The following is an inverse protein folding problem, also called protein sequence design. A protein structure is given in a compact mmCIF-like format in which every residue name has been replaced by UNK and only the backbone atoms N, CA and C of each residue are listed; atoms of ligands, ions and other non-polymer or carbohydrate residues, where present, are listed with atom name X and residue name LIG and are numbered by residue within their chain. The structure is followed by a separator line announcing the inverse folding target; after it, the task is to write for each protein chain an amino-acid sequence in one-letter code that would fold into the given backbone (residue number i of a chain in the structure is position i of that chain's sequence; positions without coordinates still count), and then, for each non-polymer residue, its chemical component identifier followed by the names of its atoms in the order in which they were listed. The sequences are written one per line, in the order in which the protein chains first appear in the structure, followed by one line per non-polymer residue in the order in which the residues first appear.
data_IF_923598993145
#
_entry.id   IF_923598993145
#
_cell.length_a   1.000
_cell.length_b   1.000
_cell.length_c   1.000
_cell.angle_alpha   90.00
_cell.angle_beta   90.00
_cell.angle_gamma   90.00
#
_symmetry.space_group_name_H-M   'P 1'
#
loop_
_entity.id
_entity.type
_entity.pdbx_description
1 polymer ?
#
# COMPACT_ATOMS: atom_id res chain seq x y z
N UNK A 1 30.10 7.81 -11.89
CA UNK A 1 30.30 7.46 -13.09
C UNK A 1 31.01 8.87 -13.89
N UNK A 2 30.78 8.36 -15.37
CA UNK A 2 31.51 9.28 -16.04
C UNK A 2 31.89 10.93 -16.18
N UNK A 3 30.95 10.93 -15.87
CA UNK A 3 30.60 12.75 -15.26
C UNK A 3 31.21 13.29 -14.01
N UNK A 4 31.55 12.66 -13.61
CA UNK A 4 32.71 12.74 -12.42
C UNK A 4 31.79 12.28 -10.69
N UNK A 5 30.57 12.18 -10.51
CA UNK A 5 30.29 11.76 -9.45
C UNK A 5 30.54 10.00 -9.06
N UNK A 6 31.07 10.65 -8.10
CA UNK A 6 31.83 9.06 -7.55
C UNK A 6 31.18 9.16 -6.04
N UNK A 7 30.20 8.66 -5.51
CA UNK A 7 29.62 8.77 -3.76
C UNK A 7 29.48 7.80 -3.26
N UNK A 8 29.42 7.30 -2.21
CA UNK A 8 28.84 6.58 -1.38
C UNK A 8 28.23 6.60 0.02
N UNK A 9 27.28 5.60 0.55
CA UNK A 9 26.95 5.81 1.99
C UNK A 9 26.30 4.82 2.44
N UNK A 10 26.39 4.47 3.69
CA UNK A 10 25.97 3.53 4.30
C UNK A 10 24.96 3.37 4.77
N UNK A 11 24.00 2.29 4.56
CA UNK A 11 22.57 2.09 5.44
C UNK A 11 22.73 0.61 6.20
N UNK A 12 21.96 0.62 7.33
CA UNK A 12 21.67 -0.53 8.36
C UNK A 12 20.18 -0.84 7.80
N UNK A 13 19.97 -2.20 8.38
CA UNK A 13 18.52 -2.20 8.40
C UNK A 13 18.75 -3.64 9.55
N UNK A 14 17.50 -3.38 10.00
CA UNK A 14 17.07 -4.34 11.16
C UNK A 14 15.71 -4.68 11.26
N UNK A 15 15.39 -6.21 11.36
CA UNK A 15 14.41 -6.87 11.19
C UNK A 15 13.88 -7.86 12.35
N UNK A 16 12.32 -7.63 12.17
CA UNK A 16 11.93 -8.39 13.64
C UNK A 16 10.17 -8.82 13.04
N UNK A 17 10.19 -10.43 13.18
CA UNK A 17 8.80 -10.92 12.51
C UNK A 17 8.24 -12.47 13.21
N UNK A 18 7.43 -11.86 13.51
CA UNK A 18 6.39 -13.29 13.58
C UNK A 18 5.43 -13.76 12.99
N UNK A 19 5.27 -14.96 12.30
CA UNK A 19 4.40 -15.49 11.57
C UNK A 19 3.26 -16.87 12.41
N UNK A 20 2.18 -16.79 12.71
CA UNK A 20 1.83 -17.57 13.81
C UNK A 20 0.92 -18.48 12.52
N UNK A 21 0.49 -19.66 13.01
CA UNK A 21 -0.66 -20.72 12.48
C UNK A 21 -1.53 -20.91 13.71
N UNK A 22 -2.51 -20.69 14.03
CA UNK A 22 -3.80 -21.73 14.41
C UNK A 22 -5.16 -21.82 13.90
N UNK A 23 -5.76 -22.52 14.67
CA UNK A 23 -6.73 -23.42 14.44
C UNK A 23 -6.76 -24.96 14.02
N UNK A 24 -8.18 -25.27 14.23
CA UNK A 24 -8.22 -26.89 13.95
C UNK A 24 -7.56 -26.88 12.31
N UNK A 25 -7.55 -28.62 12.31
CA UNK A 25 -7.05 -29.28 10.87
C UNK A 25 -8.01 -28.64 9.61
N UNK A 26 -9.21 -27.83 9.79
CA UNK A 26 -9.57 -27.65 8.54
C UNK A 26 -9.91 -26.60 8.16
N UNK A 27 -9.38 -25.60 9.45
CA UNK A 27 -9.88 -23.92 9.76
C UNK A 27 -8.59 -23.51 10.09
N UNK A 28 -7.50 -23.82 9.85
CA UNK A 28 -6.07 -22.89 9.46
C UNK A 28 -6.00 -21.62 9.32
N UNK A 29 -5.74 -20.83 10.08
CA UNK A 29 -5.89 -19.24 9.73
C UNK A 29 -4.05 -18.94 10.09
N UNK A 30 -3.30 -18.15 9.35
CA UNK A 30 -2.16 -17.66 9.23
C UNK A 30 -2.32 -16.15 9.52
N UNK A 31 -1.45 -15.53 10.39
CA UNK A 31 -1.01 -14.25 9.96
C UNK A 31 0.32 -13.74 10.61
N UNK A 32 0.61 -12.60 10.31
CA UNK A 32 2.06 -12.38 11.28
C UNK A 32 2.10 -10.73 11.38
N UNK A 33 3.34 -10.20 12.24
CA UNK A 33 3.28 -9.32 12.40
C UNK A 33 5.00 -9.35 12.20
N UNK A 34 5.36 -7.59 12.04
CA UNK A 34 6.70 -7.03 11.71
C UNK A 34 7.04 -5.94 12.19
N UNK A 35 8.30 -5.41 12.95
CA UNK A 35 9.04 -4.34 12.62
C UNK A 35 10.26 -4.62 12.17
N UNK A 36 10.54 -3.22 11.21
CA UNK A 36 11.51 -3.18 10.08
C UNK A 36 11.88 -1.35 10.30
N UNK A 37 13.40 -0.99 10.38
CA UNK A 37 14.08 0.05 11.05
C UNK A 37 15.43 -0.14 11.12
N UNK A 38 15.82 0.79 10.55
CA UNK A 38 17.45 1.19 10.46
C UNK A 38 18.19 1.40 12.30
N UNK A 39 17.89 1.35 12.52
CA UNK A 39 18.41 1.42 13.86
C UNK A 39 17.72 0.55 15.25
N UNK A 40 18.79 -0.45 15.75
CA UNK A 40 18.22 -1.50 16.48
C UNK A 40 17.37 -1.31 17.31
N UNK A 41 17.63 -0.46 18.21
CA UNK A 41 16.63 0.39 19.20
C UNK A 41 15.56 0.73 18.87
N UNK A 42 15.08 1.09 17.78
CA UNK A 42 14.00 1.63 17.41
C UNK A 42 12.96 0.64 16.68
N UNK A 43 13.37 -0.59 16.33
CA UNK A 43 12.76 -1.75 16.67
C UNK A 43 11.70 -2.06 18.05
N UNK A 44 10.55 -2.74 17.60
CA UNK A 44 9.25 -2.46 18.73
C UNK A 44 9.71 -4.13 19.33
N UNK A 45 9.53 -4.39 20.48
CA UNK A 45 9.99 -5.09 21.43
C UNK A 45 9.63 -6.26 20.83
N UNK A 46 9.88 -7.81 20.80
CA UNK A 46 9.42 -8.94 20.85
C UNK A 46 7.71 -9.31 21.50
N UNK A 47 7.83 -8.89 22.34
CA UNK A 47 6.53 -8.90 23.38
C UNK A 47 5.55 -8.07 22.71
N UNK A 48 5.94 -6.40 22.08
CA UNK A 48 4.66 -6.13 21.40
C UNK A 48 4.55 -7.25 19.97
N UNK A 49 5.51 -6.93 18.98
CA UNK A 49 5.69 -7.92 17.76
C UNK A 49 4.55 -9.46 17.69
N UNK A 50 4.93 -10.39 19.16
CA UNK A 50 4.41 -11.11 19.33
C UNK A 50 3.08 -10.69 19.86
N UNK A 51 2.73 -9.80 20.52
CA UNK A 51 1.10 -9.00 21.01
C UNK A 51 0.10 -8.81 19.89
N UNK A 52 1.04 -8.47 19.24
CA UNK A 52 0.20 -7.89 17.34
C UNK A 52 -0.02 -8.96 16.23
N UNK A 53 1.10 -10.33 16.61
CA UNK A 53 1.18 -11.69 16.00
C UNK A 53 -0.25 -12.06 15.99
N UNK A 54 -0.38 -12.20 17.57
CA UNK A 54 -1.54 -13.38 18.28
C UNK A 54 -2.32 -12.61 17.90
N UNK A 55 -2.82 -11.07 17.98
CA UNK A 55 -4.25 -10.03 17.90
C UNK A 55 -4.51 -10.54 16.38
N UNK A 56 -3.65 -10.31 15.47
CA UNK A 56 -3.91 -10.71 14.37
C UNK A 56 -4.61 -11.76 13.74
N UNK A 57 -3.87 -12.78 14.25
CA UNK A 57 -4.09 -14.81 13.74
C UNK A 57 -5.44 -15.28 14.63
N UNK A 58 -5.56 -14.43 15.89
CA UNK A 58 -6.59 -15.03 16.67
C UNK A 58 -7.95 -14.83 16.27
N UNK A 59 -7.72 -12.87 15.88
CA UNK A 59 -9.03 -12.67 15.21
C UNK A 59 -10.13 -13.29 14.05
N UNK A 60 -9.14 -13.94 13.35
CA UNK A 60 -9.47 -15.15 12.19
C UNK A 60 -9.86 -16.12 12.02
N UNK A 61 -9.81 -17.19 13.59
CA UNK A 61 -9.93 -18.04 13.44
C UNK A 61 -11.96 -18.37 13.74
N UNK A 62 -12.27 -19.76 12.82
CA UNK A 62 -13.44 -20.16 12.54
C UNK A 62 -14.23 -18.34 11.56
N UNK A 63 -13.63 -18.62 10.53
CA UNK A 63 -14.04 -17.70 9.52
C UNK A 63 -15.32 -18.73 8.98
N UNK A 64 -16.29 -17.55 8.44
CA UNK A 64 -17.49 -17.63 7.52
C UNK A 64 -17.59 -17.28 6.03
N UNK A 65 -18.12 -18.20 5.54
CA UNK A 65 -18.33 -17.42 3.83
C UNK A 65 -19.46 -16.59 4.18
N UNK A 66 -19.29 -14.99 3.20
CA UNK A 66 -20.58 -14.49 2.97
C UNK A 66 -21.34 -14.69 1.29
N UNK A 67 -22.41 -14.07 1.60
CA UNK A 67 -22.86 -14.24 0.01
C UNK A 67 -22.05 -12.77 -0.90
N UNK A 68 -22.17 -12.74 -2.42
CA UNK A 68 -21.34 -12.00 -3.07
C UNK A 68 -22.37 -10.83 -2.67
N UNK A 69 -21.68 -9.79 -2.63
CA UNK A 69 -22.88 -8.45 -2.59
C UNK A 69 -21.45 -7.77 -2.41
N UNK A 70 -21.76 -6.50 -2.87
CA UNK A 70 -21.30 -4.80 -2.78
C UNK A 70 -21.21 -4.24 -1.56
N UNK A 71 -19.78 -3.60 -0.91
CA UNK A 71 -19.93 -3.03 0.77
C UNK A 71 -19.01 -1.80 0.62
N UNK A 72 -18.84 -1.32 1.54
CA UNK A 72 -17.81 -0.57 2.07
C UNK A 72 -16.78 -1.73 2.46
N UNK A 73 -15.59 -1.11 2.08
CA UNK A 73 -14.90 -1.95 2.39
C UNK A 73 -13.25 -0.89 3.20
N UNK A 74 -13.34 -1.19 4.33
CA UNK A 74 -11.85 -0.46 5.34
C UNK A 74 -10.60 -1.08 4.80
N UNK A 75 -9.84 -0.60 4.69
CA UNK A 75 -8.20 -1.55 4.48
C UNK A 75 -7.48 -0.99 5.51
N UNK A 76 -7.07 -2.10 6.39
CA UNK A 76 -5.91 -1.55 7.22
C UNK A 76 -4.59 -0.97 6.74
N UNK A 77 -3.63 -0.09 7.17
CA UNK A 77 -2.43 -0.07 7.16
C UNK A 77 -1.67 -0.05 6.21
N UNK A 78 -1.71 -1.74 6.16
CA UNK A 78 -0.72 -2.53 5.58
C UNK A 78 -1.21 -3.25 4.42
N UNK A 79 -2.42 -3.28 3.96
CA UNK A 79 -3.55 -3.16 2.79
C UNK A 79 -3.50 -2.35 2.08
N UNK A 80 -3.43 -0.72 2.71
CA UNK A 80 -3.28 0.35 2.08
C UNK A 80 -1.94 0.20 1.39
N UNK A 81 -1.07 0.04 2.37
CA UNK A 81 0.22 -0.37 1.39
C UNK A 81 0.57 -1.05 0.38
N UNK A 82 -0.49 -1.93 0.33
CA UNK A 82 -0.20 -2.76 -0.53
C UNK A 82 -0.95 -2.37 -1.89
N UNK A 83 -2.07 -1.75 -1.86
CA UNK A 83 -2.80 -1.22 -2.65
C UNK A 83 -1.60 0.02 -3.25
N UNK A 84 -1.16 0.88 -2.59
CA UNK A 84 0.17 1.82 -2.92
C UNK A 84 0.69 1.10 -3.94
N UNK A 85 1.45 -0.18 -3.04
CA UNK A 85 2.49 -0.51 -4.17
C UNK A 85 2.18 -1.06 -5.42
N UNK A 86 0.87 -1.65 -5.80
CA UNK A 86 0.17 -1.38 -7.31
C UNK A 86 -0.26 -0.19 -7.79
N UNK A 87 -0.56 1.20 -6.95
CA UNK A 87 -0.01 2.13 -7.38
C UNK A 87 1.23 2.93 -7.95
N UNK A 88 1.89 2.19 -7.27
CA UNK A 88 3.59 2.58 -7.35
C UNK A 88 4.42 1.66 -9.55
N UNK A 89 3.58 0.97 -9.03
CA UNK A 89 3.66 0.16 -10.36
C UNK A 89 3.06 0.45 -11.78
N UNK A 90 2.01 1.25 -11.14
CA UNK A 90 1.10 1.61 -12.15
C UNK A 90 2.11 3.31 -13.08
N UNK A 91 2.65 3.69 -11.89
CA UNK A 91 2.92 5.17 -12.24
C UNK A 91 4.88 5.03 -12.17
N UNK A 92 4.62 4.17 -12.27
CA UNK A 92 6.37 3.62 -12.94
C UNK A 92 6.70 4.28 -14.24
N UNK A 93 7.52 5.39 -14.45
CA UNK A 93 7.61 5.64 -16.00
C UNK A 93 8.49 4.29 -17.31
N UNK A 94 8.73 2.73 -16.37
CA UNK A 94 9.07 2.06 -17.04
C UNK A 94 7.89 1.26 -17.70
N UNK A 95 6.73 1.19 -16.72
CA UNK A 95 5.24 0.96 -17.33
C UNK A 95 4.57 1.68 -17.84
N UNK A 96 4.94 3.57 -18.10
CA UNK A 96 4.11 4.02 -18.89
C UNK A 96 4.84 4.16 -20.13
N UNK A 97 6.16 4.38 -20.29
CA UNK A 97 6.67 4.22 -21.81
C UNK A 97 6.80 2.55 -22.51
N UNK A 98 6.66 1.52 -21.98
CA UNK A 98 6.20 0.40 -22.27
C UNK A 98 4.91 0.10 -22.52
N UNK A 99 3.86 1.18 -22.17
CA UNK A 99 2.58 1.25 -22.18
C UNK A 99 1.58 -0.03 -21.93
N UNK A 100 2.11 -0.47 -20.29
CA UNK A 100 1.39 -1.47 -19.34
C UNK A 100 1.21 -1.12 -18.66
N UNK A 101 0.76 0.54 -18.59
CA UNK A 101 -0.45 0.95 -17.41
C UNK A 101 -1.50 1.24 -17.42
N UNK A 102 -2.55 1.60 -17.26
CA UNK A 102 -3.65 2.21 -17.05
C UNK A 102 -3.63 4.09 -16.98
N UNK A 103 -2.70 3.85 -16.57
CA UNK A 103 -2.22 5.46 -16.22
C UNK A 103 -1.31 6.27 -17.48
N UNK A 104 -0.90 5.54 -18.59
CA UNK A 104 -0.96 5.96 -19.86
C UNK A 104 -1.49 7.40 -20.53
N UNK A 105 -0.65 8.46 -20.83
CA UNK A 105 -1.35 10.13 -21.44
C UNK A 105 -2.19 10.16 -19.82
N UNK A 106 -2.19 9.79 -18.72
CA UNK A 106 -2.46 10.61 -17.82
C UNK A 106 -2.19 11.51 -16.54
N UNK A 107 -1.06 12.16 -17.43
CA UNK A 107 -0.67 13.50 -16.49
C UNK A 107 -1.35 14.30 -16.61
N UNK A 108 -1.50 15.08 -15.47
CA UNK A 108 -2.57 16.45 -15.23
C UNK A 108 -4.19 16.60 -15.19
N UNK A 109 -3.85 14.93 -15.59
CA UNK A 109 -5.61 14.12 -14.97
C UNK A 109 -5.87 13.49 -13.90
N UNK A 110 -7.55 14.19 -13.37
CA UNK A 110 -8.23 13.27 -12.08
C UNK A 110 -8.08 11.76 -12.02
N UNK A 111 -7.57 10.85 -11.85
CA UNK A 111 -7.70 9.70 -11.19
C UNK A 111 -7.94 9.19 -10.03
N UNK A 112 -7.51 10.13 -8.91
CA UNK A 112 -8.89 9.93 -7.55
C UNK A 112 -9.46 10.80 -6.69
N UNK A 113 -10.05 11.41 -6.28
CA UNK A 113 -10.78 12.15 -5.73
C UNK A 113 -10.01 13.05 -4.54
N UNK A 114 -10.47 14.03 -4.22
CA UNK A 114 -9.83 15.23 -3.36
C UNK A 114 -8.89 14.67 -2.19
N UNK A 115 -9.17 13.71 -1.67
CA UNK A 115 -8.55 13.14 -0.47
C UNK A 115 -7.42 12.05 -1.05
N UNK A 116 -6.96 12.22 -1.95
CA UNK A 116 -5.75 11.56 -2.76
C UNK A 116 -4.42 12.10 -2.73
N UNK A 117 -3.95 12.25 -1.79
CA UNK A 117 -2.64 13.07 -2.01
C UNK A 117 -1.09 12.09 -1.67
N UNK A 118 -0.71 11.92 -2.54
CA UNK A 118 0.47 10.84 -3.13
C UNK A 118 2.05 11.59 -3.03
N UNK A 119 2.60 11.10 -2.38
CA UNK A 119 4.02 11.51 -2.33
C UNK A 119 5.23 10.05 -2.81
N UNK A 120 6.21 10.56 -3.27
CA UNK A 120 7.33 9.43 -2.98
C UNK A 120 8.45 10.64 -2.58
N UNK A 121 8.68 10.28 -1.13
CA UNK A 121 9.96 10.88 -0.20
C UNK A 121 11.14 10.40 -0.19
N UNK A 122 12.41 10.86 -1.01
CA UNK A 122 13.75 10.18 -0.70
C UNK A 122 14.45 10.97 0.61
N UNK A 123 14.09 12.14 1.10
CA UNK A 123 14.46 12.62 2.18
C UNK A 123 14.00 12.73 3.62
N UNK A 124 13.34 11.60 3.68
CA UNK A 124 12.57 11.42 5.45
C UNK A 124 13.67 10.78 6.12
N UNK A 125 14.44 11.58 6.62
CA UNK A 125 15.49 10.84 7.69
C UNK A 125 15.06 9.62 8.68
N UNK A 126 15.25 8.71 8.94
CA UNK A 126 15.14 7.50 9.61
C UNK A 126 14.34 6.38 9.15
N UNK A 127 14.20 6.55 7.64
CA UNK A 127 12.94 5.83 6.71
C UNK A 127 13.58 4.85 6.05
N UNK A 128 13.40 3.57 6.12
CA UNK A 128 13.34 2.20 5.00
C UNK A 128 14.14 3.11 3.48
N UNK A 129 13.28 3.92 2.93
CA UNK A 129 13.41 3.97 1.75
C UNK A 129 14.61 5.16 1.39
N UNK A 130 14.93 6.27 2.23
CA UNK A 130 15.76 7.28 2.22
C UNK A 130 16.91 6.94 1.60
N UNK A 131 17.27 7.48 0.87
CA UNK A 131 18.93 7.29 0.05
C UNK A 131 19.43 8.75 -0.15
N UNK A 132 20.52 9.34 -0.25
CA UNK A 132 20.92 10.97 -0.69
C UNK A 132 21.36 10.76 -2.23
N UNK A 133 20.85 9.73 -3.37
CA UNK A 133 20.60 9.35 -4.32
C UNK A 133 20.08 8.09 -4.89
N UNK A 134 19.77 7.74 -5.92
CA UNK A 134 19.31 6.62 -7.01
C UNK A 134 20.08 5.84 -7.27
N UNK A 135 20.27 4.71 -8.19
CA UNK A 135 21.49 3.46 -8.13
C UNK A 135 22.02 4.58 -9.46
N UNK A 136 21.56 5.48 -10.02
CA UNK A 136 22.31 6.49 -11.48
C UNK A 136 23.22 7.51 -10.86
N UNK A 137 22.92 7.74 -9.40
CA UNK A 137 23.81 8.83 -8.87
C UNK A 137 22.83 10.32 -8.89
N UNK A 138 21.60 10.14 -9.47
CA UNK A 138 20.52 11.47 -9.17
C UNK A 138 20.30 11.78 -7.97
N UNK A 139 20.18 12.70 -7.54
CA UNK A 139 19.97 13.14 -6.18
C UNK A 139 18.45 12.84 -5.81
N UNK A 140 18.35 12.32 -4.30
CA UNK A 140 17.41 12.00 -4.07
C UNK A 140 15.64 13.30 -3.88
N UNK A 141 14.90 13.50 -3.83
CA UNK A 141 14.09 14.35 -3.86
C UNK A 141 12.23 13.92 -3.67
N UNK A 142 11.42 15.12 -2.54
CA UNK A 142 10.31 14.98 -2.56
C UNK A 142 9.95 15.37 -4.00
N UNK A 143 8.79 13.63 -4.66
CA UNK A 143 8.31 14.04 -5.36
C UNK A 143 6.47 13.70 -5.23
N UNK A 144 5.53 14.74 -5.35
CA UNK A 144 4.36 15.22 -5.40
C UNK A 144 3.74 14.29 -6.82
N UNK A 145 3.25 12.88 -6.44
CA UNK A 145 2.92 11.77 -7.34
C UNK A 145 1.82 11.87 -7.97
N UNK A 146 0.83 12.02 -6.68
CA UNK A 146 -0.84 12.78 -6.56
C UNK A 146 -1.44 14.07 -5.95
N UNK A 147 -1.84 15.35 -6.34
CA UNK A 147 -2.27 15.88 -5.65
C UNK A 147 -3.51 16.44 -5.81
N UNK A 148 -4.56 15.83 -4.96
CA UNK A 148 -5.94 15.50 -4.18
C UNK A 148 -6.47 14.87 -5.53
N UNK A 149 -5.90 14.04 -5.93
CA UNK A 149 -6.44 12.74 -7.02
C UNK A 149 -6.14 13.30 -8.32
N UNK A 150 -4.91 14.55 -8.45
CA UNK A 150 -4.59 14.51 -10.04
C UNK A 150 -3.09 13.89 -10.20
N UNK A 151 -3.06 13.52 -10.96
CA UNK A 151 -1.10 12.67 -11.36
C UNK A 151 -1.03 13.42 -11.91
N UNK A 152 0.25 14.01 -11.20
CA UNK A 152 1.29 15.12 -11.41
C UNK A 152 2.41 14.73 -11.72
N UNK A 153 3.14 13.34 -11.07
CA UNK A 153 4.32 13.17 -11.71
C UNK A 153 4.19 11.83 -11.90
N UNK A 154 5.21 11.08 -12.99
CA UNK A 154 5.26 9.68 -12.82
C UNK A 154 6.51 9.71 -12.19
N UNK A 155 7.22 8.49 -11.76
CA UNK A 155 8.52 8.08 -11.11
C UNK A 155 9.34 7.35 -11.87
N UNK A 156 10.31 8.09 -12.32
CA UNK A 156 11.20 7.71 -14.15
C UNK A 156 12.75 8.16 -13.28
N UNK A 157 13.11 6.67 -13.40
CA UNK A 157 14.69 6.68 -14.19
C UNK A 157 15.30 7.58 -15.52
N UNK A 158 16.76 7.35 -15.36
CA UNK A 158 16.90 8.52 -16.60
C UNK A 158 16.61 7.98 -18.09
N UNK A 159 16.32 6.38 -18.20
CA UNK A 159 15.68 5.96 -19.43
C UNK A 159 14.64 6.45 -19.55
N UNK A 160 13.77 6.02 -18.48
CA UNK A 160 11.76 6.35 -18.75
C UNK A 160 12.00 7.73 -18.59
N UNK A 161 12.56 8.21 -18.49
CA UNK A 161 12.67 9.96 -18.27
C UNK A 161 12.18 10.39 -19.99
N UNK A 162 13.68 10.26 -20.23
CA UNK A 162 13.80 10.65 -21.46
C UNK A 162 12.86 9.58 -22.90
N UNK A 163 12.66 8.54 -22.75
CA UNK A 163 11.43 8.31 -23.62
C UNK A 163 10.26 8.61 -23.45
N UNK A 164 9.95 9.36 -22.07
CA UNK A 164 8.53 10.49 -21.89
C UNK A 164 8.68 11.72 -22.14
N UNK A 165 10.11 11.84 -22.69
CA UNK A 165 10.44 13.58 -22.41
C UNK A 165 10.05 14.29 -21.45
N UNK A 166 10.42 13.61 -20.11
CA UNK A 166 10.80 14.31 -18.83
C UNK A 166 11.83 14.16 -18.13
N UNK A 167 12.19 14.51 -16.52
CA UNK A 167 13.19 14.73 -16.04
C UNK A 167 13.05 13.36 -15.12
N UNK A 168 14.26 12.68 -15.01
CA UNK A 168 13.95 11.73 -13.68
C UNK A 168 13.74 12.07 -12.41
N UNK A 169 13.29 11.55 -11.51
CA UNK A 169 12.59 12.38 -10.28
C UNK A 169 13.33 10.88 -9.31
N UNK A 170 15.15 10.69 -9.11
CA UNK A 170 15.68 10.14 -8.43
C UNK A 170 15.14 8.91 -7.75
N UNK A 171 14.60 8.04 -8.65
CA UNK A 171 13.78 7.03 -8.21
C UNK A 171 14.38 6.02 -8.86
N UNK A 172 15.41 5.53 -9.48
CA UNK A 172 15.94 4.93 -10.11
C UNK A 172 16.71 3.50 -9.38
N UNK A 173 16.57 2.10 -9.86
CA UNK A 173 16.99 1.06 -9.27
C UNK A 173 18.21 0.31 -9.76
N UNK A 174 18.29 1.00 -11.44
CA UNK A 174 19.32 0.37 -12.76
C UNK A 174 18.24 0.42 -13.43
N UNK A 175 17.84 -0.83 -13.83
CA UNK A 175 17.16 -1.07 -14.97
C UNK A 175 15.82 -0.52 -14.59
N UNK A 176 15.44 -0.32 -13.88
CA UNK A 176 13.99 -0.42 -13.17
C UNK A 176 13.82 1.16 -12.46
N UNK A 177 12.66 1.56 -11.65
CA UNK A 177 12.51 1.94 -11.04
C UNK A 177 11.84 1.76 -9.55
N UNK A 178 12.37 2.17 -8.01
CA UNK A 178 11.91 1.59 -6.70
C UNK A 178 11.49 2.97 -6.09
N UNK A 179 10.53 2.72 -5.11
CA UNK A 179 9.95 3.83 -4.45
C UNK A 179 11.06 4.02 -3.27
N UNK A 180 10.95 5.57 -3.07
CA UNK A 180 11.51 5.79 -1.86
C UNK A 180 10.83 5.52 -1.02
N UNK A 181 10.06 7.05 -0.24
CA UNK A 181 8.91 6.85 0.72
C UNK A 181 7.39 7.04 0.18
N UNK A 182 6.91 6.64 -0.42
CA UNK A 182 5.59 6.04 -1.15
C UNK A 182 4.45 6.11 -0.30
N UNK A 183 3.76 6.76 -0.40
CA UNK A 183 2.86 6.99 0.79
C UNK A 183 1.36 8.10 0.47
N UNK A 184 0.48 7.43 1.15
CA UNK A 184 -0.59 8.08 0.72
C UNK A 184 -0.60 9.20 2.28
N UNK A 185 -0.86 10.62 2.31
CA UNK A 185 -1.05 11.55 2.87
C UNK A 185 -2.05 11.60 3.97
N UNK A 186 -1.65 10.81 5.58
CA UNK A 186 -2.54 11.31 6.74
C UNK A 186 -3.38 11.66 6.82
N UNK A 187 -5.12 10.95 6.73
CA UNK A 187 -5.83 12.39 7.12
C UNK A 187 -6.06 12.83 8.77
N UNK A 188 -7.19 13.19 8.96
CA UNK A 188 -7.47 13.43 10.49
C UNK A 188 -8.20 12.60 11.63
N UNK A 189 -9.05 11.80 10.90
CA UNK A 189 -9.75 10.08 11.71
C UNK A 189 -8.97 9.62 11.72
N UNK A 190 -9.20 9.48 13.29
CA UNK A 190 -8.50 7.59 14.14
C UNK A 190 -9.04 6.65 13.42
N UNK A 191 -8.41 5.55 13.48
CA UNK A 191 -8.89 4.18 13.06
C UNK A 191 -10.22 3.81 13.73
N UNK A 192 -10.43 3.90 14.73
CA UNK A 192 -11.42 3.47 15.69
C UNK A 192 -12.93 4.30 15.48
N UNK A 193 -12.60 5.56 14.79
CA UNK A 193 -13.89 5.99 14.35
C UNK A 193 -13.73 5.82 13.24
N UNK A 194 -13.16 5.10 12.06
CA UNK A 194 -13.32 5.11 10.85
C UNK A 194 -14.30 3.43 10.83
N UNK A 195 -14.12 2.58 11.78
CA UNK A 195 -14.32 0.99 12.50
C UNK A 195 -15.76 1.47 12.53
N UNK A 196 -15.90 2.41 13.22
CA UNK A 196 -17.47 2.75 14.00
C UNK A 196 -18.25 3.43 13.21
N UNK A 197 -17.50 3.91 12.33
CA UNK A 197 -18.17 4.34 11.30
C UNK A 197 -19.42 3.69 9.82
N UNK A 198 -19.04 2.43 9.97
CA UNK A 198 -19.15 0.90 9.53
C UNK A 198 -20.36 0.31 9.67
N UNK A 199 -21.46 0.95 9.46
CA UNK A 199 -23.00 0.51 9.83
C UNK A 199 -22.90 -1.36 9.38
N UNK A 200 -21.97 -1.62 7.73
CA UNK A 200 -22.01 -2.80 7.52
C UNK A 200 -21.07 -3.52 6.35
N UNK A 201 -20.10 -3.97 6.55
CA UNK A 201 -19.24 -3.72 5.90
C UNK A 201 -18.06 -4.82 5.89
N UNK A 202 -16.57 -4.76 5.67
CA UNK A 202 -15.23 -5.28 5.29
C UNK A 202 -14.23 -4.49 5.79
N UNK A 203 -13.92 -4.82 6.93
CA UNK A 203 -11.90 -4.68 6.99
C UNK A 203 -11.66 -5.78 6.61
N UNK A 204 -10.17 -5.55 4.93
CA UNK A 204 -9.64 -6.35 4.40
C UNK A 204 -8.66 -6.56 5.22
N UNK A 205 -8.29 -7.30 5.72
CA UNK A 205 -6.67 -8.15 6.44
C UNK A 205 -5.52 -8.41 5.85
N UNK A 206 -6.18 -9.27 4.77
CA UNK A 206 -5.14 -10.07 3.76
C UNK A 206 -5.94 -10.38 2.41
N UNK A 207 -4.83 -10.24 1.63
CA UNK A 207 -4.89 -10.58 0.16
C UNK A 207 -4.17 -11.92 -0.43
N UNK A 208 -4.57 -12.68 -1.43
CA UNK A 208 -3.73 -14.01 -1.70
C UNK A 208 -3.85 -13.77 -3.35
N UNK A 209 -2.93 -14.55 -4.01
CA UNK A 209 -2.79 -15.41 -5.37
C UNK A 209 -2.71 -13.94 -6.41
N UNK A 210 -2.59 -13.98 -7.82
CA UNK A 210 -2.48 -12.78 -8.80
C UNK A 210 -3.66 -12.51 -9.13
N UNK A 211 -3.88 -11.67 -9.67
CA UNK A 211 -4.86 -10.48 -10.23
C UNK A 211 -4.61 -8.91 -10.11
N UNK A 212 -3.75 -8.47 -10.39
CA UNK A 212 -3.24 -7.34 -10.65
C UNK A 212 -2.97 -7.05 -11.94
N UNK A 213 -4.28 -6.05 -12.82
CA UNK A 213 -3.56 -6.13 -14.01
C UNK A 213 -3.44 -4.44 -13.86
N UNK A 214 -2.15 -4.06 -14.00
CA UNK A 214 -1.42 -2.78 -14.60
C UNK A 214 -2.25 -1.90 -15.55
N UNK A 215 -2.17 -2.85 -17.10
CA UNK A 215 -2.94 -2.12 -17.65
C UNK A 215 -4.32 -1.82 -18.03
N UNK A 216 -5.11 -2.27 -17.23
CA UNK A 216 -6.88 -1.90 -16.87
C UNK A 216 -6.82 -0.88 -15.66
N UNK A 217 -5.63 -1.44 -14.53
CA UNK A 217 -6.27 -1.12 -13.76
C UNK A 217 -6.93 -2.19 -12.47
N UNK A 218 -7.30 -3.09 -12.96
CA UNK A 218 -8.14 -4.08 -12.64
C UNK A 218 -7.59 -4.73 -11.39
N UNK A 219 -8.23 -5.28 -10.18
CA UNK A 219 -7.99 -5.76 -9.26
C UNK A 219 -9.37 -6.97 -8.89
N UNK A 220 -8.53 -8.23 -8.92
CA UNK A 220 -9.43 -9.70 -8.43
C UNK A 220 -8.81 -10.57 -7.46
N UNK A 221 -8.75 -10.20 -6.21
CA UNK A 221 -7.59 -11.29 -5.39
C UNK A 221 -8.54 -11.68 -4.31
N UNK A 222 -7.71 -13.62 -3.76
CA UNK A 222 -9.05 -13.69 -3.01
C UNK A 222 -8.51 -12.82 -1.58
N UNK A 223 -9.20 -13.05 -0.76
CA UNK A 223 -9.27 -12.14 0.92
C UNK A 223 -9.40 -12.56 2.02
N UNK A 224 -9.07 -11.85 2.56
CA UNK A 224 -9.17 -12.01 3.76
C UNK A 224 -9.67 -11.41 4.73
N UNK A 225 -10.79 -11.52 5.63
CA UNK A 225 -11.19 -9.70 6.27
C UNK A 225 -11.89 -10.29 7.64
N UNK A 226 -12.33 -9.39 8.38
CA UNK A 226 -13.50 -9.26 9.72
C UNK A 226 -14.55 -8.69 8.76
N UNK A 227 -15.77 -9.45 9.33
CA UNK A 227 -17.28 -8.86 9.27
C UNK A 227 -17.82 -7.68 9.97
N UNK A 228 -18.26 -6.91 9.79
CA UNK A 228 -17.94 -5.21 10.61
C UNK A 228 -20.27 -5.52 10.75
N UNK A 229 -20.60 -5.39 11.60
CA UNK A 229 -22.52 -4.80 11.83
C UNK A 229 -22.16 -3.60 12.85
N UNK A 230 -22.76 -2.28 12.57
CA UNK A 230 -23.29 -1.60 13.38
C UNK A 230 -21.88 -1.00 14.18
N UNK A 231 -20.76 -1.08 13.62
CA UNK A 231 -19.41 -0.43 13.91
C UNK A 231 -18.41 -1.46 14.59
N UNK A 232 -18.99 -2.73 15.01
CA UNK A 232 -18.43 -3.56 16.14
C UNK A 232 -18.33 -5.42 14.60
N UNK A 233 -16.94 -5.44 15.30
CA UNK A 233 -16.40 -6.50 14.60
C UNK A 233 -16.99 -8.10 14.87
N UNK A 234 -18.05 -8.22 14.27
CA UNK A 234 -19.25 -10.02 14.64
C UNK A 234 -18.36 -10.95 13.76
N UNK A 235 -17.60 -10.98 12.85
CA UNK A 235 -17.21 -12.64 12.73
C UNK A 235 -16.06 -12.35 11.30
N UNK A 236 -15.03 -13.41 11.20
CA UNK A 236 -13.85 -13.49 10.49
C UNK A 236 -14.46 -14.14 8.75
N UNK A 237 -14.48 -13.17 8.30
CA UNK A 237 -14.32 -13.90 6.71
C UNK A 237 -13.69 -14.68 6.05
N UNK A 238 -13.40 -15.88 4.94
CA UNK A 238 -12.28 -16.53 4.59
C UNK A 238 -13.05 -16.55 3.02
N UNK A 239 -12.21 -17.24 2.31
CA UNK A 239 -12.83 -17.87 0.85
C UNK A 239 -13.67 -16.77 -0.38
N UNK A 240 -13.11 -15.48 0.02
CA UNK A 240 -13.81 -14.71 -0.71
C UNK A 240 -12.93 -14.09 -1.46
N UNK A 241 -13.45 -13.14 -2.70
CA UNK A 241 -12.61 -12.45 -3.59
C UNK A 241 -13.00 -11.10 -3.90
N UNK A 242 -12.19 -10.26 -3.37
CA UNK A 242 -11.94 -8.98 -3.43
C UNK A 242 -12.05 -8.61 -5.25
N UNK A 243 -13.04 -7.46 -5.88
CA UNK A 243 -12.92 -6.83 -7.04
C UNK A 243 -13.20 -5.55 -7.37
N UNK A 244 -12.48 -5.44 -8.41
CA UNK A 244 -12.83 -3.42 -8.29
C UNK A 244 -11.46 -3.29 -9.40
N UNK A 245 -11.55 -1.70 -9.72
CA UNK A 245 -10.45 -1.16 -10.39
C UNK A 245 -9.60 -0.03 -9.65
N UNK A 246 -7.96 0.11 -9.82
CA UNK A 246 -7.68 0.95 -8.67
C UNK A 246 -7.68 2.25 -8.92
N UNK A 247 -8.18 2.99 -10.34
CA UNK A 247 -8.66 4.46 -10.13
C UNK A 247 -10.24 4.35 -9.37
N UNK A 248 -11.21 3.31 -9.78
CA UNK A 248 -12.65 3.52 -8.93
C UNK A 248 -11.95 3.36 -7.50
N UNK A 249 -11.57 2.82 -6.78
CA UNK A 249 -11.07 3.09 -5.21
C UNK A 249 -10.60 4.08 -5.26
N UNK A 250 -9.66 4.59 -5.95
CA UNK A 250 -9.13 6.06 -5.05
C UNK A 250 -10.56 7.26 -5.28
N UNK A 251 -11.05 6.86 -6.10
CA UNK A 251 -11.98 7.96 -6.80
C UNK A 251 -13.16 8.13 -5.30
N UNK A 252 -13.06 6.32 -4.87
CA UNK A 252 -14.39 5.94 -3.80
C UNK A 252 -13.89 6.06 -2.58
N UNK A 253 -12.77 6.61 -2.03
CA UNK A 253 -12.23 6.45 -0.98
C UNK A 253 -12.67 7.24 -0.25
N UNK A 254 -13.55 7.72 0.76
CA UNK A 254 -14.35 8.65 1.76
C UNK A 254 -13.89 8.85 2.98
N UNK A 255 -13.21 8.56 3.38
CA UNK A 255 -12.17 8.57 4.81
C UNK A 255 -10.93 8.36 5.14
N UNK A 256 -10.09 9.06 5.36
CA UNK A 256 -8.62 8.13 5.41
C UNK A 256 -8.07 8.89 6.69
N UNK A 257 -7.30 7.95 7.48
CA UNK A 257 -6.90 8.09 9.04
C UNK A 257 -5.75 8.55 9.00
N UNK A 258 -5.48 8.89 10.08
CA UNK A 258 -4.35 9.67 11.04
C UNK A 258 -3.12 8.45 11.04
N UNK A 259 -3.71 7.34 11.06
CA UNK A 259 -2.88 6.39 11.44
C UNK A 259 -1.57 5.75 10.29
N UNK A 260 -0.87 6.92 9.95
CA UNK A 260 0.23 6.41 8.66
C UNK A 260 1.28 5.88 9.50
N UNK A 261 1.83 4.98 9.51
CA UNK A 261 2.83 3.88 9.45
C UNK A 261 3.94 3.51 8.89
N UNK A 262 5.02 3.87 8.82
CA UNK A 262 6.48 3.67 7.92
C UNK A 262 7.46 2.42 8.39
N UNK A 263 6.44 1.16 8.40
CA UNK A 263 7.22 -0.25 8.12
C UNK A 263 8.25 -0.94 6.65
N UNK A 264 7.59 0.17 6.15
CA UNK A 264 8.86 -0.43 4.64
C UNK A 264 8.69 0.95 4.14
N UNK A 265 9.32 0.93 2.56
CA UNK A 265 8.77 2.02 1.66
C UNK A 265 7.91 2.53 0.77
N UNK A 266 6.82 1.37 1.25
CA UNK A 266 5.59 1.54 0.73
C UNK A 266 4.46 1.94 2.51
N UNK A 267 4.13 2.91 2.72
CA UNK A 267 3.13 3.31 3.70
C UNK A 267 2.02 3.75 3.35
N UNK A 268 0.76 3.71 3.95
CA UNK A 268 -0.70 4.15 3.75
C UNK A 268 -1.20 4.30 4.87
N UNK A 269 -1.92 5.27 5.92
CA UNK A 269 -2.42 4.88 7.01
C UNK A 269 -4.10 3.88 6.15
N UNK A 270 -4.99 3.70 7.63
CA UNK A 270 -6.39 3.52 7.47
C UNK A 270 -7.23 3.74 6.54
N UNK A 271 -7.60 3.39 5.39
CA UNK A 271 -8.78 4.26 4.68
C UNK A 271 -9.93 3.26 4.64
N UNK A 272 -11.26 3.93 4.64
CA UNK A 272 -12.19 3.87 3.82
C UNK A 272 -12.83 3.75 2.83
N UNK A 273 -12.96 3.14 1.87
CA UNK A 273 -13.61 2.85 0.62
C UNK A 273 -14.86 2.70 0.40
N UNK A 274 -15.65 3.65 -0.25
CA UNK A 274 -17.43 3.39 -0.43
C UNK A 274 -17.97 2.62 -0.79
N UNK A 275 -17.67 1.88 -1.79
CA UNK A 275 -18.20 0.36 -2.34
C UNK A 275 -16.96 -0.02 -3.07
N UNK A 276 -16.50 -1.70 -2.51
CA UNK A 276 -15.89 -2.55 -3.74
C UNK A 276 -16.90 -3.98 -3.67
N UNK A 277 -16.83 -4.70 -5.18
CA UNK A 277 -17.50 -6.04 -4.94
C UNK A 277 -16.76 -7.00 -3.95
N UNK A 278 -17.19 -7.90 -3.15
CA UNK A 278 -17.02 -8.78 -2.30
C UNK A 278 -17.62 -10.38 -3.05
N UNK A 279 -17.16 -10.95 -3.46
CA UNK A 279 -17.73 -12.53 -4.18
C UNK A 279 -17.39 -13.19 -3.00
N UNK A 280 -18.57 -14.42 -2.89
CA UNK A 280 -18.46 -15.14 -2.00
C UNK A 280 -19.37 -16.51 -2.11
N UNK A 281 -20.09 -16.81 -1.21
CA UNK A 281 -21.08 -17.96 -1.60
C UNK A 281 -22.57 -17.09 -2.81
#
# INVERSE_FOLDING_TARGET
NSNGFLEEYEQTFCGLSIGLLAGGTDNQVEDYWSSSKLHFKELDSPEEVAKKAVERTVRQIKPRKIKTQKVPVIFEPTMTSWLLGFLFGCVSGVSIYQKTSFLVDKLGKRIGNERVTVYDDGLMPGRLGTRPFDAEGVPSQKTLVMDKGILKNYLCNTYAARKLKLRSTGSSSGTSVSPSNFYLQAGNTSPEKIVSSLEKGLILVRTIGHGLNPVTGDISRGAFGLWVEKGEIVYPVSEITISGNLGEILNNIEVVGNDLDFRSSLAGPTIKVKELTVAGQ
#
